data_IF_051583906367
#
_entry.id   IF_051583906367
#
_cell.length_a   1.000
_cell.length_b   1.000
_cell.length_c   1.000
_cell.angle_alpha   90.00
_cell.angle_beta   90.00
_cell.angle_gamma   90.00
#
_symmetry.space_group_name_H-M   'P 1'
#
loop_
_entity.id
_entity.type
_entity.pdbx_description
1 polymer ?
#
# COMPACT_ATOMS: atom_id res chain seq x y z
N UNK A 1 9.99 16.19 5.92
CA UNK A 1 9.16 15.75 6.68
C UNK A 1 9.20 14.17 5.91
N UNK A 2 10.35 13.61 5.35
CA UNK A 2 10.00 12.48 4.69
C UNK A 2 11.42 11.50 4.91
N UNK A 3 11.97 11.33 5.90
CA UNK A 3 12.89 10.80 6.57
C UNK A 3 12.34 10.67 8.07
N UNK A 4 12.16 9.19 8.26
CA UNK A 4 12.02 8.69 9.40
C UNK A 4 12.16 6.79 8.93
N UNK A 5 13.27 7.08 9.70
CA UNK A 5 14.17 5.41 9.37
C UNK A 5 13.68 4.09 9.51
N UNK A 6 12.37 4.64 10.23
CA UNK A 6 11.59 3.32 10.33
C UNK A 6 9.53 3.49 10.28
N UNK A 7 9.66 4.43 8.75
CA UNK A 7 8.41 4.10 8.21
C UNK A 7 7.73 3.11 7.72
N UNK A 8 6.68 2.56 8.81
CA UNK A 8 5.84 1.58 8.57
C UNK A 8 5.44 1.58 6.94
N UNK A 9 5.51 0.56 6.38
CA UNK A 9 5.39 0.84 5.01
C UNK A 9 3.90 0.43 4.38
N UNK A 10 3.08 0.58 4.96
CA UNK A 10 1.71 0.50 4.69
C UNK A 10 0.80 1.82 5.47
N UNK A 11 1.75 2.23 6.69
CA UNK A 11 0.35 3.57 6.65
C UNK A 11 1.03 4.44 5.67
N UNK A 12 2.53 4.51 4.89
CA UNK A 12 2.77 5.54 4.06
C UNK A 12 2.15 5.20 2.91
N UNK A 13 1.63 4.10 2.38
CA UNK A 13 0.38 3.74 1.64
C UNK A 13 -0.36 3.94 1.37
N UNK A 14 -1.54 3.80 2.50
CA UNK A 14 -2.95 4.56 3.03
C UNK A 14 -2.32 5.73 2.99
N UNK A 15 -1.67 6.75 3.41
CA UNK A 15 -1.13 7.99 3.12
C UNK A 15 -0.93 8.52 1.66
N UNK A 16 -0.97 7.80 0.78
CA UNK A 16 -0.64 8.26 -0.29
C UNK A 16 -1.70 7.72 -1.09
N UNK A 17 -2.60 6.79 -1.11
CA UNK A 17 -3.54 6.64 -1.55
C UNK A 17 -4.93 7.89 -1.02
N UNK A 18 -4.75 7.91 -0.02
CA UNK A 18 -5.76 9.25 0.57
C UNK A 18 -5.12 10.41 -0.35
N UNK A 19 -4.10 10.80 -0.15
CA UNK A 19 -3.96 12.36 -0.61
C UNK A 19 -4.21 12.04 -2.15
N UNK A 20 -3.60 10.95 -2.97
CA UNK A 20 -4.39 10.57 -4.40
C UNK A 20 -5.80 10.86 -4.54
N UNK A 21 -6.42 10.45 -3.53
CA UNK A 21 -7.91 10.59 -3.74
C UNK A 21 -8.72 12.08 -3.19
N UNK A 22 -7.53 12.94 -2.36
CA UNK A 22 -8.01 14.11 -2.35
C UNK A 22 -7.90 14.74 -3.57
N UNK A 23 -6.86 15.28 -4.28
CA UNK A 23 -6.35 15.48 -5.03
C UNK A 23 -7.16 15.07 -7.12
N UNK A 24 -7.94 13.91 -6.41
CA UNK A 24 -8.24 13.21 -7.71
C UNK A 24 -10.24 14.30 -7.13
N UNK A 25 -10.53 13.86 -5.89
CA UNK A 25 -11.95 14.89 -5.60
C UNK A 25 -11.92 15.98 -6.09
N UNK A 26 -10.78 17.38 -6.32
CA UNK A 26 -10.56 18.27 -6.91
C UNK A 26 -11.15 18.21 -8.71
N UNK A 27 -10.51 17.15 -8.89
CA UNK A 27 -10.13 16.98 -10.63
C UNK A 27 -11.55 16.38 -11.17
N UNK A 28 -12.30 15.56 -10.47
CA UNK A 28 -13.23 14.50 -10.85
C UNK A 28 -14.46 14.56 -10.35
N UNK A 29 -15.76 14.30 -10.93
CA UNK A 29 -17.02 14.52 -10.44
C UNK A 29 -16.93 13.89 -9.46
N UNK A 30 -17.82 13.72 -7.68
CA UNK A 30 -18.02 12.83 -7.16
C UNK A 30 -18.52 11.35 -7.45
N UNK A 31 -19.76 11.86 -8.83
CA UNK A 31 -20.33 10.50 -8.88
C UNK A 31 -19.28 9.62 -9.53
N UNK A 32 -18.34 10.27 -10.31
CA UNK A 32 -17.59 8.87 -10.82
C UNK A 32 -16.42 8.71 -9.86
N UNK A 33 -15.73 8.91 -8.82
CA UNK A 33 -15.03 9.01 -8.38
C UNK A 33 -15.50 7.80 -7.02
N UNK A 34 -16.98 8.28 -6.76
CA UNK A 34 -17.39 6.80 -5.76
C UNK A 34 -17.50 5.56 -6.67
N UNK A 35 -17.23 5.51 -7.56
CA UNK A 35 -17.10 4.26 -8.01
C UNK A 35 -15.46 3.57 -8.54
N UNK A 36 -14.59 4.34 -8.29
CA UNK A 36 -13.33 3.78 -8.09
C UNK A 36 -13.20 3.25 -6.46
N UNK A 37 -12.73 1.82 -6.44
CA UNK A 37 -11.94 1.16 -5.09
C UNK A 37 -10.39 1.73 -5.46
N UNK A 38 -10.46 1.59 -3.60
CA UNK A 38 -8.50 2.05 -3.71
C UNK A 38 -7.97 0.97 -4.45
N UNK A 39 -8.62 -0.37 -4.88
CA UNK A 39 -7.25 -1.12 -5.55
C UNK A 39 -7.27 -0.49 -7.37
N UNK A 40 -8.15 -0.31 -7.79
CA UNK A 40 -8.87 0.42 -9.26
C UNK A 40 -7.63 1.94 -9.03
N UNK A 41 -7.60 2.42 -8.35
CA UNK A 41 -6.84 3.70 -8.02
C UNK A 41 -5.20 4.12 -8.92
N UNK A 42 -4.72 2.35 -8.76
CA UNK A 42 -3.68 2.52 -9.67
C UNK A 42 -3.29 1.99 -11.07
N UNK A 43 -4.42 1.44 -11.73
CA UNK A 43 -4.70 1.70 -12.93
C UNK A 43 -5.65 2.38 -14.07
N UNK A 44 -6.64 3.15 -12.61
CA UNK A 44 -7.79 4.17 -13.19
C UNK A 44 -7.20 4.84 -13.77
N UNK A 45 -7.83 5.57 -15.29
CA UNK A 45 -7.24 6.43 -16.30
C UNK A 45 -8.17 7.78 -15.85
N UNK A 46 -7.61 8.29 -14.58
CA UNK A 46 -8.86 9.34 -14.66
C UNK A 46 -8.50 10.65 -15.31
N UNK A 47 -7.42 10.82 -16.22
CA UNK A 47 -7.55 11.90 -17.35
C UNK A 47 -8.78 11.46 -18.31
N UNK A 48 -9.66 10.43 -18.43
CA UNK A 48 -10.82 10.58 -19.12
C UNK A 48 -11.70 11.17 -18.33
N UNK A 49 -11.53 11.62 -17.35
CA UNK A 49 -13.37 11.91 -16.50
C UNK A 49 -12.76 12.93 -15.37
N UNK A 50 -11.46 13.78 -15.83
CA UNK A 50 -11.27 15.01 -15.44
C UNK A 50 -12.05 16.90 -16.00
N UNK A 51 -13.03 16.67 -14.85
CA UNK A 51 -13.78 18.13 -15.58
C UNK A 51 -13.10 19.18 -16.22
N UNK A 52 -13.76 20.36 -16.91
CA UNK A 52 -13.26 21.23 -17.31
C UNK A 52 -12.56 22.05 -16.84
N UNK A 53 -11.75 22.47 -16.95
CA UNK A 53 -10.80 23.84 -16.15
C UNK A 53 -12.12 24.62 -16.03
N UNK A 54 -12.96 25.41 -16.38
CA UNK A 54 -13.89 26.15 -15.73
C UNK A 54 -14.94 25.51 -15.24
N UNK A 55 -14.92 24.65 -14.54
CA UNK A 55 -16.04 23.77 -13.42
C UNK A 55 -15.49 23.22 -12.32
N UNK A 56 -14.02 23.20 -12.60
CA UNK A 56 -12.91 23.16 -11.21
C UNK A 56 -12.58 24.21 -10.28
N UNK A 57 -12.61 23.92 -9.01
CA UNK A 57 -12.12 24.45 -7.71
C UNK A 57 -11.68 24.59 -6.85
N UNK A 58 -10.52 25.25 -7.33
CA UNK A 58 -9.33 24.91 -6.56
C UNK A 58 -9.21 25.27 -5.19
N UNK A 59 -10.29 25.81 -4.54
CA UNK A 59 -10.46 26.24 -3.03
C UNK A 59 -10.60 27.73 -2.79
N UNK A 60 -10.99 28.16 -1.43
CA UNK A 60 -11.16 28.95 -1.28
C UNK A 60 -10.44 30.05 -1.48
N UNK A 61 -9.04 29.56 -0.47
CA UNK A 61 -7.74 30.56 -1.00
C UNK A 61 -7.55 30.82 -2.22
N UNK A 62 -7.75 30.13 -3.52
CA UNK A 62 -7.46 30.53 -4.53
C UNK A 62 -8.57 31.33 -5.19
N UNK A 63 -9.50 31.52 -4.96
CA UNK A 63 -10.92 32.45 -5.31
C UNK A 63 -10.77 33.69 -4.75
N UNK A 64 -9.81 33.98 -3.19
CA UNK A 64 -9.71 35.08 -2.45
C UNK A 64 -8.68 35.90 -3.43
N UNK A 65 -7.48 35.04 -3.43
CA UNK A 65 -6.49 36.07 -4.05
C UNK A 65 -6.10 36.37 -5.38
N UNK A 66 -7.11 35.04 -6.40
CA UNK A 66 -7.25 35.86 -7.46
C UNK A 66 -8.33 36.51 -7.98
N UNK A 67 -9.13 36.78 -6.76
CA UNK A 67 -10.42 38.02 -6.95
C UNK A 67 -9.92 39.36 -8.03
N UNK A 68 -8.90 39.43 -8.02
CA UNK A 68 -8.17 40.92 -8.63
C UNK A 68 -7.41 40.33 -9.84
N UNK A 69 -7.26 39.18 -10.61
CA UNK A 69 -6.96 39.00 -11.37
C UNK A 69 -7.63 39.02 -12.83
N UNK A 70 -7.27 39.58 -13.72
CA UNK A 70 -8.10 39.58 -15.08
C UNK A 70 -8.27 38.41 -15.41
N UNK A 71 -9.43 38.13 -16.21
CA UNK A 71 -10.76 37.06 -16.45
C UNK A 71 -9.55 35.95 -17.55
N UNK A 72 -8.88 36.63 -18.18
CA UNK A 72 -7.75 36.02 -19.42
C UNK A 72 -6.55 35.29 -18.68
N UNK A 73 -5.99 35.96 -17.90
CA UNK A 73 -4.51 35.24 -16.69
C UNK A 73 -5.55 34.42 -15.99
N UNK A 74 -6.38 34.89 -15.23
CA UNK A 74 -7.14 33.77 -14.26
C UNK A 74 -7.42 32.67 -15.27
N UNK A 75 -7.81 32.26 -16.28
CA UNK A 75 -8.04 31.20 -16.91
C UNK A 75 -6.91 30.40 -17.31
N UNK A 76 -5.33 31.28 -17.57
CA UNK A 76 -4.68 30.58 -18.05
C UNK A 76 -3.69 29.82 -16.57
N UNK A 77 -3.91 31.06 -15.48
CA UNK A 77 -2.96 30.34 -14.03
C UNK A 77 -4.11 29.19 -13.81
N UNK A 78 -5.74 29.35 -13.91
CA UNK A 78 -6.46 27.83 -13.57
C UNK A 78 -6.11 26.79 -14.28
N UNK A 79 -5.67 26.47 -15.66
CA UNK A 79 -5.46 25.78 -16.57
C UNK A 79 -3.54 25.37 -16.16
N UNK A 80 -2.76 26.06 -15.50
CA UNK A 80 -1.96 25.69 -15.20
C UNK A 80 -1.50 24.95 -14.24
N UNK A 81 -2.31 25.15 -12.96
CA UNK A 81 -2.64 24.83 -11.89
C UNK A 81 -3.33 23.12 -11.80
N UNK A 82 -4.50 22.94 -12.86
CA UNK A 82 -4.90 21.79 -13.29
C UNK A 82 -4.00 21.07 -13.92
N UNK A 83 -3.42 21.78 -15.03
CA UNK A 83 -2.39 20.21 -15.68
C UNK A 83 -1.27 19.90 -14.64
N UNK A 84 -1.15 20.97 -13.37
CA UNK A 84 -0.31 20.35 -12.34
C UNK A 84 -0.50 19.53 -10.99
N UNK A 85 -1.72 19.48 -10.93
CA UNK A 85 -2.22 19.01 -10.20
C UNK A 85 -2.90 17.44 -11.14
N UNK A 86 -2.84 17.19 -12.07
CA UNK A 86 -2.80 15.78 -12.71
C UNK A 86 -1.44 15.46 -12.93
N UNK A 87 -0.42 16.19 -12.94
CA UNK A 87 0.67 15.53 -13.30
C UNK A 87 1.36 15.06 -11.86
N UNK A 88 0.85 16.09 -10.91
CA UNK A 88 0.72 15.26 -9.72
C UNK A 88 0.20 14.05 -9.11
N UNK A 89 -1.21 14.23 -9.61
CA UNK A 89 -1.77 12.62 -9.13
C UNK A 89 -0.69 11.48 -10.25
N UNK A 90 -0.60 11.69 -11.56
CA UNK A 90 0.01 10.70 -12.56
C UNK A 90 1.30 10.64 -11.86
N UNK A 91 1.86 11.10 -10.69
CA UNK A 91 3.20 11.17 -10.45
C UNK A 91 2.93 10.07 -9.18
N UNK A 92 1.94 10.02 -8.70
CA UNK A 92 1.85 9.90 -7.17
C UNK A 92 0.99 8.25 -7.21
N UNK A 93 -0.08 7.98 -8.58
CA UNK A 93 -0.13 6.49 -9.13
C UNK A 93 1.04 6.26 -9.89
N UNK A 94 1.70 6.43 -10.48
CA UNK A 94 3.23 5.69 -10.63
C UNK A 94 4.27 5.29 -9.68
N UNK A 95 4.06 6.46 -8.44
CA UNK A 95 4.49 5.66 -7.14
C UNK A 95 3.78 4.01 -6.50
N UNK A 96 2.05 4.25 -6.65
CA UNK A 96 1.18 3.20 -6.18
C UNK A 96 1.84 1.69 -6.59
N UNK A 97 2.46 0.85 -5.83
CA UNK A 97 2.49 -0.64 -6.35
C UNK A 97 0.69 -0.93 -6.88
N UNK A 98 1.11 -1.54 -8.32
CA UNK A 98 -0.21 -2.32 -9.28
C UNK A 98 -0.41 -3.61 -8.04
N UNK A 99 0.59 -4.20 -7.49
CA UNK A 99 -0.02 -4.59 -6.34
C UNK A 99 -0.30 -4.70 -5.15
N UNK A 100 -1.27 -3.25 -5.13
CA UNK A 100 -1.60 -2.96 -3.64
C UNK A 100 -2.61 -4.36 -2.53
N UNK A 101 -3.30 -4.84 -3.44
CA UNK A 101 -3.88 -6.14 -2.56
C UNK A 101 -2.67 -7.06 -2.03
N UNK A 102 -1.75 -7.13 -2.64
CA UNK A 102 -0.64 -7.99 -2.10
C UNK A 102 0.55 -7.49 -1.03
N UNK A 103 -0.04 -5.99 -1.12
CA UNK A 103 1.10 -5.11 -0.26
C UNK A 103 0.11 -5.04 1.25
N UNK A 104 -1.67 -4.53 1.18
CA UNK A 104 -2.12 -4.78 1.86
C UNK A 104 -2.29 -6.25 2.94
N UNK A 105 -2.10 -7.15 2.04
CA UNK A 105 -1.33 -8.56 2.70
C UNK A 105 -0.02 -8.35 3.12
N UNK A 106 1.02 -7.34 3.41
CA UNK A 106 1.95 -7.50 3.95
C UNK A 106 1.87 -7.01 5.55
N UNK A 107 0.16 -6.51 5.70
CA UNK A 107 -0.02 -6.10 7.25
C UNK A 107 -0.41 -7.49 7.66
N UNK A 108 -1.11 -8.50 7.56
CA UNK A 108 -1.15 -9.42 8.18
C UNK A 108 0.05 -10.16 8.72
N UNK A 109 1.44 -10.14 7.88
CA UNK A 109 2.61 -10.36 8.45
C UNK A 109 3.31 -9.22 9.57
N UNK A 110 3.16 -8.15 9.57
CA UNK A 110 2.79 -7.43 11.14
C UNK A 110 3.15 -7.91 12.32
N UNK A 111 4.09 -7.77 13.34
CA UNK A 111 3.96 -8.67 14.25
C UNK A 111 3.00 -8.75 16.00
N UNK A 112 1.60 -7.39 15.24
CA UNK A 112 0.58 -7.56 16.19
C UNK A 112 -0.35 -7.89 15.50
N UNK A 113 -0.51 -8.21 14.18
CA UNK A 113 -1.85 -9.17 13.41
C UNK A 113 -1.11 -10.33 13.51
N UNK A 114 0.25 -11.18 12.80
CA UNK A 114 0.60 -12.72 13.31
C UNK A 114 0.46 -13.19 14.47
N UNK A 115 0.84 -11.68 15.62
CA UNK A 115 0.61 -12.57 16.99
C UNK A 115 -1.05 -12.73 17.58
N UNK A 116 -1.78 -12.22 16.98
CA UNK A 116 -3.22 -11.92 16.83
C UNK A 116 -4.35 -13.42 17.79
N UNK A 117 -4.96 -13.31 18.19
CA UNK A 117 -6.32 -14.53 18.39
C UNK A 117 -6.75 -14.25 16.93
N UNK A 118 -7.11 -13.24 17.22
CA UNK A 118 -8.22 -13.15 15.21
C UNK A 118 -7.23 -13.12 14.49
N UNK A 119 -7.31 -13.88 13.48
CA UNK A 119 -6.38 -13.92 12.33
C UNK A 119 -7.08 -13.90 11.68
N UNK A 120 -6.26 -13.34 10.12
CA UNK A 120 -7.09 -13.59 8.60
C UNK A 120 -6.60 -14.94 8.29
N UNK A 121 -7.21 -15.33 7.30
CA UNK A 121 -7.11 -16.48 6.98
C UNK A 121 -6.08 -16.28 5.63
N UNK A 122 -4.62 -16.68 5.73
CA UNK A 122 -3.89 -16.67 4.54
C UNK A 122 -3.45 -17.88 3.97
N UNK A 123 -4.41 -18.79 3.12
CA UNK A 123 -4.74 -19.62 2.18
C UNK A 123 -4.27 -18.94 1.11
N UNK A 124 -5.00 -18.16 0.55
CA UNK A 124 -5.16 -17.71 -0.68
C UNK A 124 -3.46 -16.99 -0.79
N UNK A 125 -3.09 -16.77 0.03
CA UNK A 125 -1.55 -16.09 -0.10
C UNK A 125 -0.63 -16.84 -0.18
N UNK A 126 -0.87 -18.21 0.91
CA UNK A 126 0.27 -19.28 0.54
C UNK A 126 0.08 -20.14 -0.70
N UNK A 127 -0.98 -20.50 -1.03
CA UNK A 127 -1.27 -20.69 -2.73
C UNK A 127 -0.56 -19.51 -3.55
N UNK A 128 -0.85 -18.22 -3.23
CA UNK A 128 -0.51 -17.59 -4.19
C UNK A 128 1.15 -17.39 -4.46
N UNK A 129 1.84 -17.89 -3.44
CA UNK A 129 3.34 -18.24 -3.40
C UNK A 129 3.74 -19.32 -3.58
N UNK A 130 2.99 -20.54 -3.70
CA UNK A 130 3.69 -21.88 -3.81
C UNK A 130 4.77 -21.77 -4.42
N UNK A 131 5.28 -21.57 -5.58
CA UNK A 131 6.25 -21.29 -6.56
C UNK A 131 7.43 -21.01 -5.64
N UNK A 132 7.33 -19.90 -4.75
CA UNK A 132 8.22 -19.57 -3.74
C UNK A 132 8.63 -20.12 -2.49
N UNK A 133 7.35 -21.00 -2.17
CA UNK A 133 7.45 -21.82 -0.99
C UNK A 133 8.50 -23.40 -1.53
N UNK A 134 8.47 -23.49 -2.90
CA UNK A 134 9.32 -24.86 -3.35
C UNK A 134 7.61 -25.73 -3.88
N UNK A 135 6.69 -25.50 -4.52
CA UNK A 135 5.64 -26.20 -4.53
C UNK A 135 4.55 -26.25 -3.45
N UNK A 136 3.49 -27.37 -3.92
CA UNK A 136 2.24 -27.42 -3.47
C UNK A 136 2.40 -27.84 -1.97
N UNK A 137 3.37 -28.76 -1.85
CA UNK A 137 3.56 -29.69 -0.67
C UNK A 137 3.78 -29.16 0.48
N UNK A 138 4.55 -27.64 0.50
CA UNK A 138 5.03 -26.91 1.42
C UNK A 138 3.59 -26.13 2.11
N UNK A 139 2.18 -25.99 1.11
CA UNK A 139 1.27 -25.11 1.41
C UNK A 139 0.76 -25.37 2.72
N UNK A 140 0.45 -26.70 2.47
CA UNK A 140 -0.29 -27.23 4.25
C UNK A 140 0.89 -27.13 5.62
N UNK A 141 2.25 -26.94 5.01
CA UNK A 141 2.87 -27.07 6.41
C UNK A 141 3.13 -25.74 6.68
N UNK A 142 2.90 -24.71 6.09
CA UNK A 142 2.74 -23.13 5.97
C UNK A 142 1.55 -22.72 6.58
N UNK A 143 0.87 -22.88 6.31
CA UNK A 143 -0.73 -22.82 7.58
C UNK A 143 -0.47 -23.31 8.54
N UNK A 144 0.05 -24.72 8.92
CA UNK A 144 0.17 -24.95 9.93
C UNK A 144 1.16 -24.02 11.11
N UNK A 145 2.47 -24.23 10.28
CA UNK A 145 3.31 -23.02 11.09
C UNK A 145 2.19 -21.77 11.20
N UNK A 146 1.55 -21.26 10.35
CA UNK A 146 1.00 -19.87 11.02
C UNK A 146 -0.14 -20.28 12.21
N UNK A 147 -0.65 -21.36 12.22
CA UNK A 147 -1.30 -21.46 13.08
C UNK A 147 -0.83 -21.84 14.53
N UNK A 148 0.22 -22.16 15.06
CA UNK A 148 1.15 -22.43 16.28
C UNK A 148 1.65 -21.28 16.57
N UNK A 149 1.87 -19.87 15.59
CA UNK A 149 2.55 -18.98 15.70
C UNK A 149 2.06 -18.23 16.50
N UNK A 150 1.06 -18.25 17.23
CA UNK A 150 0.65 -16.95 18.66
C UNK A 150 0.87 -18.07 19.90
N UNK A 151 1.04 -19.24 19.78
CA UNK A 151 1.19 -20.32 20.84
C UNK A 151 2.20 -19.77 21.44
N UNK A 152 3.65 -19.32 20.85
CA UNK A 152 5.02 -19.28 21.36
C UNK A 152 4.51 -17.43 21.59
N UNK A 153 5.57 -17.46 22.88
CA UNK A 153 5.86 -16.10 23.15
C UNK A 153 7.10 -15.45 22.49
N UNK A 154 6.79 -14.19 21.83
CA UNK A 154 7.87 -13.52 20.88
C UNK A 154 8.00 -12.17 21.64
N UNK A 155 9.73 -11.92 21.51
CA UNK A 155 9.96 -10.73 22.42
C UNK A 155 10.23 -9.88 21.94
N UNK A 156 10.23 -9.67 20.45
CA UNK A 156 10.96 -8.77 19.66
C UNK A 156 9.73 -9.03 18.47
N UNK A 157 8.88 -8.03 18.74
CA UNK A 157 7.18 -7.35 18.53
C UNK A 157 7.38 -6.06 18.18
N UNK A 158 8.58 -5.50 18.10
CA UNK A 158 8.56 -3.55 17.44
C UNK A 158 9.14 -3.72 16.25
N UNK A 159 9.26 -4.39 15.37
CA UNK A 159 9.75 -4.08 14.08
C UNK A 159 9.24 -5.61 13.24
N UNK A 160 8.74 -5.46 11.80
CA UNK A 160 8.47 -6.67 11.46
C UNK A 160 9.60 -7.69 10.67
N UNK A 161 11.07 -6.47 10.72
CA UNK A 161 12.22 -7.04 10.83
C UNK A 161 13.17 -8.26 11.83
N UNK A 162 12.97 -7.86 12.86
CA UNK A 162 13.25 -8.07 13.93
C UNK A 162 12.45 -9.36 14.61
N UNK A 163 10.91 -8.68 14.32
CA UNK A 163 10.12 -10.15 14.55
C UNK A 163 10.48 -11.76 13.64
N UNK A 164 10.49 -11.49 12.38
CA UNK A 164 10.05 -12.36 11.21
C UNK A 164 11.77 -12.60 11.81
N UNK A 165 12.89 -12.09 12.16
CA UNK A 165 14.29 -12.64 12.26
C UNK A 165 14.28 -13.47 13.84
N UNK A 166 13.64 -13.32 15.05
CA UNK A 166 13.26 -14.12 15.70
C UNK A 166 12.54 -15.27 15.31
N UNK A 167 11.57 -15.27 14.96
CA UNK A 167 10.75 -16.75 14.28
C UNK A 167 11.77 -17.49 13.49
N UNK A 168 12.67 -17.21 12.23
CA UNK A 168 13.47 -17.86 11.46
C UNK A 168 14.22 -18.34 12.15
N UNK A 169 15.16 -17.68 13.66
CA UNK A 169 16.21 -18.08 14.48
C UNK A 169 15.40 -19.30 15.14
N UNK A 170 14.04 -19.28 15.52
CA UNK A 170 13.10 -20.29 16.51
C UNK A 170 13.02 -21.83 16.22
N UNK A 171 13.96 -22.35 17.02
CA UNK A 171 14.09 -24.06 17.02
C UNK A 171 13.53 -25.09 17.48
N UNK A 172 12.69 -26.06 17.26
CA UNK A 172 12.16 -26.46 18.21
C UNK A 172 12.94 -27.57 19.36
N UNK A 173 11.84 -28.54 19.48
CA UNK A 173 13.26 -29.15 20.80
C UNK A 173 14.09 -30.48 20.43
N UNK A 174 13.47 -30.76 18.70
CA UNK A 174 14.54 -31.78 17.57
C UNK A 174 15.76 -30.26 17.53
N UNK A 175 16.12 -28.76 17.90
CA UNK A 175 16.82 -28.19 17.18
C UNK A 175 16.85 -27.62 15.56
N UNK A 176 15.63 -28.25 14.87
CA UNK A 176 15.02 -27.94 13.40
C UNK A 176 14.56 -26.97 13.82
N UNK A 177 14.34 -25.71 12.56
CA UNK A 177 13.41 -24.36 12.59
C UNK A 177 11.97 -24.69 12.58
N UNK A 178 11.43 -24.26 13.37
CA UNK A 178 9.83 -24.49 13.17
C UNK A 178 9.43 -24.21 12.58
N UNK A 179 9.25 -22.75 11.78
CA UNK A 179 8.48 -21.92 10.96
C UNK A 179 9.31 -21.42 10.17
N UNK A 180 10.00 -21.97 9.15
CA UNK A 180 10.98 -21.80 8.03
C UNK A 180 10.47 -21.79 6.61
N UNK A 181 9.12 -22.31 6.56
CA UNK A 181 8.33 -22.23 5.32
C UNK A 181 7.58 -20.22 5.60
N UNK A 182 6.81 -20.27 6.63
CA UNK A 182 6.16 -19.22 6.89
C UNK A 182 7.12 -17.78 7.25
N UNK A 183 8.57 -18.27 7.43
CA UNK A 183 9.38 -16.87 7.57
C UNK A 183 10.06 -16.81 6.38
N UNK A 184 10.05 -17.72 5.47
CA UNK A 184 10.81 -17.79 3.88
C UNK A 184 9.31 -16.96 3.19
N UNK A 185 8.10 -17.11 3.29
CA UNK A 185 6.94 -16.58 2.62
C UNK A 185 6.93 -14.97 3.18
N UNK A 186 6.87 -14.52 4.54
CA UNK A 186 7.16 -13.34 5.14
C UNK A 186 8.39 -12.90 5.02
N UNK A 187 9.33 -12.94 4.72
CA UNK A 187 10.67 -12.48 4.19
C UNK A 187 10.06 -12.23 2.45
N UNK A 188 10.16 -13.12 1.73
CA UNK A 188 9.35 -13.10 -0.11
C UNK A 188 8.47 -11.79 0.01
N UNK A 189 7.80 -11.65 1.27
CA UNK A 189 6.50 -10.80 1.10
C UNK A 189 7.13 -9.38 1.40
N UNK A 190 7.73 -9.55 2.28
CA UNK A 190 8.11 -8.25 3.03
C UNK A 190 9.48 -7.47 2.15
N UNK A 191 10.32 -8.35 0.98
CA UNK A 191 11.07 -8.18 0.46
C UNK A 191 10.68 -7.51 -0.80
N UNK A 192 8.82 -7.57 -1.38
CA UNK A 192 8.74 -6.83 -2.23
C UNK A 192 8.64 -5.57 -2.52
N UNK A 193 9.46 -4.81 -3.84
CA UNK A 193 9.58 -3.50 -3.55
C UNK A 193 7.77 -2.87 -3.76
N UNK A 194 7.89 -1.87 -2.90
CA UNK A 194 6.57 -1.12 -2.30
C UNK A 194 7.00 -0.61 -3.64
N UNK A 195 7.69 -0.08 -4.49
CA UNK A 195 7.92 0.89 -5.64
C UNK A 195 8.67 0.43 -7.08
N UNK A 196 7.52 0.20 -8.40
CA UNK A 196 7.91 -0.19 -9.80
C UNK A 196 9.09 1.34 -9.83
N UNK A 197 10.34 1.18 -9.03
CA UNK A 197 11.63 1.99 -10.17
C UNK A 197 12.29 0.91 -10.51
N UNK A 198 11.94 0.07 -11.62
CA UNK A 198 12.68 -0.63 -12.59
C UNK A 198 12.48 0.03 -14.05
N UNK A 199 12.63 0.89 -14.03
CA UNK A 199 13.07 1.34 -15.67
C UNK A 199 14.00 2.67 -16.24
#
# INVERSE_FOLDING_TARGET
MFQSDNVDSLKLLSELTGLLLNYLSILIPPERLQRVTQDELATFNFRDCVMNTRGIHLGYLFVEESANVPIQDLNIIKERCTQCLIRLCEEIQMRLPNNIKLLEKNSIFSPQIATSQVRPNIEDIVVGFKDVLGGVENVDATLQEWRILPLQQWKKTKTADEFWGEVLSYKNACGDAAFFNLTKLATAILSLPFSVVAK
#
